data_IF_706358765958
#
_entry.id   IF_706358765958
#
_cell.length_a   1.000
_cell.length_b   1.000
_cell.length_c   1.000
_cell.angle_alpha   90.00
_cell.angle_beta   90.00
_cell.angle_gamma   90.00
#
_symmetry.space_group_name_H-M   'P 1'
#
loop_
_entity.id
_entity.type
_entity.pdbx_description
1 polymer ?
#
# COMPACT_ATOMS: atom_id res chain seq x y z
N UNK A 1 -33.30 13.92 25.82
CA UNK A 1 -31.91 13.48 24.93
C UNK A 1 -32.28 13.48 23.42
N UNK A 2 -31.91 14.43 22.86
CA UNK A 2 -31.70 14.34 21.12
C UNK A 2 -31.14 13.24 20.91
N UNK A 3 -32.14 11.87 20.18
CA UNK A 3 -30.90 11.18 19.42
C UNK A 3 -29.94 11.58 18.61
N UNK A 4 -28.66 11.48 18.45
CA UNK A 4 -27.92 11.87 17.24
C UNK A 4 -28.24 11.22 15.81
N UNK A 5 -28.16 12.29 15.10
CA UNK A 5 -28.26 11.68 14.11
C UNK A 5 -26.93 10.35 13.52
N UNK A 6 -27.71 9.71 12.48
CA UNK A 6 -26.52 8.61 11.69
C UNK A 6 -25.59 9.77 11.53
N UNK A 7 -25.21 10.91 10.86
CA UNK A 7 -24.28 11.34 9.63
C UNK A 7 -23.23 11.93 11.33
N UNK A 8 -24.06 12.28 12.13
CA UNK A 8 -23.50 12.41 13.76
C UNK A 8 -22.38 12.23 13.97
N UNK A 9 -22.65 10.64 14.16
CA UNK A 9 -22.32 9.30 14.82
C UNK A 9 -21.03 8.91 14.01
N UNK A 10 -21.40 8.73 12.80
CA UNK A 10 -20.31 8.51 11.86
C UNK A 10 -19.17 9.25 11.88
N UNK A 11 -19.41 10.80 11.30
CA UNK A 11 -18.73 11.61 12.10
C UNK A 11 -17.59 11.59 13.30
N UNK A 12 -18.01 11.35 14.46
CA UNK A 12 -17.07 11.18 16.06
C UNK A 12 -16.58 9.59 15.45
N UNK A 13 -16.57 8.64 15.04
CA UNK A 13 -16.60 7.33 14.32
C UNK A 13 -15.28 7.18 13.35
N UNK A 14 -15.55 8.24 12.67
CA UNK A 14 -14.11 8.71 12.04
C UNK A 14 -13.03 9.30 12.05
N UNK A 15 -13.53 10.66 12.99
CA UNK A 15 -12.14 10.81 13.75
C UNK A 15 -11.58 10.09 15.06
N UNK A 16 -12.23 9.19 15.69
CA UNK A 16 -11.79 8.29 16.15
C UNK A 16 -10.77 7.25 15.46
N UNK A 17 -11.01 6.72 14.33
CA UNK A 17 -10.74 5.85 13.47
C UNK A 17 -9.22 6.99 12.79
N UNK A 18 -9.61 7.68 12.51
CA UNK A 18 -8.35 8.32 12.11
C UNK A 18 -7.12 8.97 13.16
N UNK A 19 -7.75 8.77 14.55
CA UNK A 19 -6.78 8.91 15.16
C UNK A 19 -5.88 7.14 15.68
N UNK A 20 -6.50 6.33 15.77
CA UNK A 20 -5.96 5.05 15.31
C UNK A 20 -5.34 4.61 13.90
N UNK A 21 -5.27 5.19 12.92
CA UNK A 21 -4.71 4.87 11.53
C UNK A 21 -3.54 5.63 11.91
N UNK A 22 -3.52 7.45 12.18
CA UNK A 22 -2.05 7.91 12.88
C UNK A 22 -1.07 6.94 14.14
N UNK A 23 -1.89 6.36 14.93
CA UNK A 23 -0.87 5.86 15.89
C UNK A 23 -0.20 4.46 15.35
N UNK A 24 -1.29 3.51 14.77
CA UNK A 24 -0.88 2.51 13.52
C UNK A 24 -0.11 2.64 12.81
N UNK A 25 0.11 3.53 12.34
CA UNK A 25 1.41 4.39 10.90
C UNK A 25 1.99 4.92 11.85
N UNK A 26 2.55 5.32 12.73
CA UNK A 26 3.69 6.15 14.08
C UNK A 26 4.26 4.40 13.92
N UNK A 27 3.76 3.66 14.55
CA UNK A 27 4.14 2.18 14.93
C UNK A 27 4.51 1.79 13.72
N UNK A 28 4.21 1.33 13.17
CA UNK A 28 4.44 0.58 12.02
C UNK A 28 5.93 1.02 11.44
N UNK A 29 6.03 2.79 11.42
CA UNK A 29 7.08 3.32 10.76
C UNK A 29 8.02 3.43 11.70
N UNK A 30 8.03 2.97 12.68
CA UNK A 30 8.80 2.90 13.96
C UNK A 30 9.96 1.42 13.97
N UNK A 31 9.08 0.43 13.22
CA UNK A 31 9.69 -0.87 12.82
C UNK A 31 10.91 -0.64 12.10
N UNK A 32 12.23 -1.40 12.48
CA UNK A 32 13.03 -1.44 11.66
C UNK A 32 13.12 -2.69 10.42
N UNK A 33 11.69 -3.24 10.25
CA UNK A 33 11.66 -3.89 8.88
C UNK A 33 10.38 -4.33 8.41
N UNK A 34 9.95 -3.21 7.89
CA UNK A 34 8.51 -3.22 7.15
C UNK A 34 8.69 -4.21 6.10
N UNK A 35 7.41 -4.18 5.29
CA UNK A 35 7.31 -4.70 4.03
C UNK A 35 5.99 -4.05 3.05
N UNK A 36 5.92 -3.64 1.95
CA UNK A 36 5.08 -3.01 1.43
C UNK A 36 4.47 -3.69 -0.07
N UNK A 37 3.67 -3.66 -0.72
CA UNK A 37 2.98 -4.22 -1.68
C UNK A 37 1.24 -2.98 -1.70
N UNK A 38 1.38 -2.94 -3.53
CA UNK A 38 0.28 -2.03 -3.94
C UNK A 38 -0.98 -3.40 -4.04
N UNK A 39 -1.99 -3.05 -3.54
CA UNK A 39 -3.21 -3.63 -4.18
C UNK A 39 -4.37 -2.79 -4.64
N UNK A 40 -5.33 -3.06 -5.89
CA UNK A 40 -6.49 -2.32 -6.23
C UNK A 40 -7.90 -2.77 -6.19
N UNK A 41 -8.80 -2.10 -6.16
CA UNK A 41 -10.08 -2.12 -5.81
C UNK A 41 -10.74 -1.43 -6.50
N UNK A 42 -11.82 -1.94 -7.30
CA UNK A 42 -12.47 -1.20 -8.39
C UNK A 42 -13.93 -0.23 -7.65
N UNK A 43 -13.27 0.89 -7.48
CA UNK A 43 -13.92 2.36 -6.78
C UNK A 43 -14.91 2.84 -7.58
N UNK A 44 -15.99 3.63 -6.92
CA UNK A 44 -16.63 4.30 -7.94
C UNK A 44 -16.59 5.89 -7.74
N UNK A 45 -16.34 6.43 -8.60
CA UNK A 45 -15.83 7.80 -9.19
C UNK A 45 -16.75 8.83 -9.38
N UNK A 46 -16.76 10.30 -9.51
CA UNK A 46 -17.97 11.38 -10.06
C UNK A 46 -17.54 11.05 -11.48
N UNK A 47 -16.44 11.16 -11.51
CA UNK A 47 -16.12 10.98 -13.51
C UNK A 47 -16.44 9.87 -14.15
N UNK A 48 -17.21 9.88 -15.28
CA UNK A 48 -17.54 8.87 -16.20
C UNK A 48 -16.52 8.56 -16.80
N UNK A 49 -16.49 7.23 -17.21
CA UNK A 49 -15.33 6.86 -18.26
C UNK A 49 -16.00 6.36 -19.65
N UNK A 50 -15.50 6.41 -20.81
CA UNK A 50 -15.66 6.39 -21.91
C UNK A 50 -17.00 5.61 -22.45
N UNK A 51 -17.03 4.50 -21.30
CA UNK A 51 -17.79 3.25 -20.94
C UNK A 51 -19.67 4.05 -19.94
N UNK A 52 -19.53 5.23 -19.52
CA UNK A 52 -21.24 5.85 -19.02
C UNK A 52 -20.56 5.56 -17.47
N UNK A 53 -19.33 4.59 -17.47
CA UNK A 53 -19.50 3.96 -16.00
C UNK A 53 -18.48 5.06 -14.80
N UNK A 54 -18.96 5.23 -14.09
CA UNK A 54 -18.25 5.93 -12.93
C UNK A 54 -17.54 5.05 -11.89
N UNK A 55 -16.68 4.05 -12.49
CA UNK A 55 -15.72 3.17 -11.93
C UNK A 55 -14.21 3.27 -12.05
N UNK A 56 -13.14 3.67 -11.59
CA UNK A 56 -12.11 2.91 -11.75
C UNK A 56 -11.16 2.46 -10.95
N UNK A 57 -9.97 1.71 -11.40
CA UNK A 57 -9.24 0.85 -10.01
C UNK A 57 -8.68 1.79 -9.34
N UNK A 58 -8.93 1.79 -7.82
CA UNK A 58 -8.13 2.58 -7.13
C UNK A 58 -7.34 1.98 -6.37
N UNK A 59 -6.07 1.99 -6.31
CA UNK A 59 -4.97 1.55 -5.62
C UNK A 59 -4.62 2.22 -3.81
N UNK A 60 -4.23 1.01 -3.31
CA UNK A 60 -3.81 0.77 -1.77
C UNK A 60 -2.35 0.62 -1.90
N UNK A 61 -1.78 1.11 -0.86
CA UNK A 61 -0.83 0.93 -1.10
C UNK A 61 -0.32 0.24 0.55
N UNK A 62 -0.25 -1.07 0.64
CA UNK A 62 -0.11 -1.33 2.01
C UNK A 62 0.96 -1.69 3.15
N UNK A 63 1.02 -1.49 3.86
CA UNK A 63 2.45 -1.08 4.83
C UNK A 63 2.08 -2.42 5.99
N UNK A 64 2.93 -2.96 6.06
CA UNK A 64 3.13 -3.52 7.26
C UNK A 64 4.22 -3.90 7.78
N UNK A 65 4.36 -3.54 9.45
CA UNK A 65 5.42 -3.86 10.60
C UNK A 65 5.30 -4.87 10.80
N UNK A 66 6.79 -5.82 10.18
CA UNK A 66 7.19 -7.05 10.44
C UNK A 66 6.96 -7.38 11.69
N UNK A 67 8.11 -6.90 12.63
CA UNK A 67 7.94 -6.45 14.16
C UNK A 67 6.55 -6.39 14.96
N UNK A 68 6.08 -5.33 14.48
CA UNK A 68 5.00 -5.14 15.15
C UNK A 68 3.90 -5.86 15.46
N UNK A 69 3.30 -6.94 13.86
CA UNK A 69 2.56 -7.50 13.04
C UNK A 69 1.13 -5.90 12.39
N UNK A 70 1.71 -5.20 12.83
CA UNK A 70 0.24 -4.31 12.36
C UNK A 70 0.85 -3.83 11.29
N UNK A 71 -0.35 -3.32 10.60
CA UNK A 71 -0.66 -2.64 9.06
C UNK A 71 -1.33 -1.68 9.14
N UNK A 72 -1.03 -0.76 8.09
CA UNK A 72 -1.73 0.24 7.27
C UNK A 72 -2.01 0.44 6.16
N UNK A 73 -2.94 0.94 5.71
CA UNK A 73 -2.88 1.36 4.17
C UNK A 73 -3.32 2.65 3.55
N UNK A 74 -2.46 3.35 2.81
CA UNK A 74 -2.36 4.82 2.06
C UNK A 74 -3.09 4.55 0.65
N UNK A 75 -4.26 5.44 0.93
CA UNK A 75 -4.85 5.53 0.06
C UNK A 75 -4.81 7.32 -0.57
N UNK A 76 -4.36 7.46 -1.94
CA UNK A 76 -4.06 9.09 -2.58
C UNK A 76 -5.19 8.97 -3.85
N UNK A 77 -6.39 8.99 -3.91
CA UNK A 77 -7.28 8.86 -4.75
C UNK A 77 -7.33 8.08 -5.70
N UNK A 78 -6.98 6.63 -4.99
CA UNK A 78 -6.78 5.85 -5.96
C UNK A 78 -5.05 5.56 -6.87
N UNK A 79 -4.87 6.16 -6.93
CA UNK A 79 -3.35 6.28 -7.37
C UNK A 79 -2.24 5.59 -7.36
N UNK A 80 -1.52 4.75 -8.63
CA UNK A 80 -0.88 3.91 -8.06
C UNK A 80 1.06 5.01 -8.91
N UNK A 81 1.11 6.01 -8.67
CA UNK A 81 2.44 6.10 -8.60
C UNK A 81 2.91 6.45 -7.25
N UNK A 82 4.54 6.11 -7.81
CA UNK A 82 5.67 6.29 -6.73
C UNK A 82 5.91 7.18 -5.80
N UNK A 83 5.22 8.27 -6.21
CA UNK A 83 5.31 9.53 -5.11
C UNK A 83 4.52 8.94 -3.84
N UNK A 84 3.42 8.37 -4.34
CA UNK A 84 2.29 7.93 -2.69
C UNK A 84 3.21 7.44 -1.35
N UNK A 85 4.71 6.21 -2.23
CA UNK A 85 5.20 5.87 -1.19
C UNK A 85 6.42 6.71 -0.76
N UNK A 86 6.83 7.07 -1.50
CA UNK A 86 7.91 7.88 -1.68
C UNK A 86 7.94 8.63 -0.84
N UNK A 87 6.73 9.87 -0.81
CA UNK A 87 6.77 10.76 0.43
C UNK A 87 5.88 10.22 1.59
N UNK A 88 5.64 9.08 1.58
CA UNK A 88 5.13 7.78 3.11
C UNK A 88 6.33 7.57 3.36
N UNK A 89 7.48 6.96 3.10
CA UNK A 89 8.87 6.73 3.35
C UNK A 89 10.23 7.37 3.37
N UNK A 90 9.71 8.61 2.94
CA UNK A 90 10.88 9.86 3.28
C UNK A 90 11.72 9.98 4.58
N UNK A 91 11.21 10.02 5.52
CA UNK A 91 11.86 9.83 6.69
C UNK A 91 11.72 8.08 7.22
N UNK A 92 11.55 7.05 6.83
CA UNK A 92 11.83 5.65 7.20
C UNK A 92 13.45 5.38 6.88
N UNK A 93 14.05 4.50 8.44
CA UNK A 93 15.04 4.24 8.23
C UNK A 93 15.07 2.67 8.57
N UNK A 94 15.22 1.78 8.00
CA UNK A 94 15.41 0.48 8.10
C UNK A 94 15.68 -0.54 6.65
N UNK A 95 14.80 -1.55 6.98
CA UNK A 95 14.87 -2.83 5.76
C UNK A 95 13.83 -2.45 5.78
N UNK A 96 13.23 -2.04 3.93
CA UNK A 96 12.21 -2.62 3.20
C UNK A 96 11.75 -3.57 2.37
N UNK A 97 10.77 -4.60 2.75
CA UNK A 97 10.24 -5.96 1.92
C UNK A 97 9.73 -5.26 0.82
N UNK A 98 9.74 -5.08 -1.02
CA UNK A 98 8.89 -5.04 -1.49
C UNK A 98 9.02 -5.92 -3.13
N UNK A 99 8.16 -5.75 -3.96
CA UNK A 99 8.14 -6.46 -5.08
C UNK A 99 9.26 -6.05 -6.38
N UNK A 100 9.45 -6.43 -7.39
CA UNK A 100 10.45 -5.65 -7.98
C UNK A 100 9.73 -4.70 -8.98
N UNK A 101 8.66 -4.08 -9.09
CA UNK A 101 8.26 -3.07 -9.59
C UNK A 101 9.35 -1.58 -9.21
N UNK A 102 9.32 -1.06 -10.58
CA UNK A 102 9.95 0.18 -11.23
C UNK A 102 10.48 1.01 -9.98
N UNK A 103 9.39 1.07 -9.65
CA UNK A 103 8.80 2.75 -8.34
C UNK A 103 9.86 1.78 -7.10
N UNK A 104 9.18 0.50 -6.85
CA UNK A 104 10.74 0.04 -5.45
C UNK A 104 11.87 0.19 -5.99
N UNK A 105 12.14 -0.58 -7.18
CA UNK A 105 13.83 0.19 -7.27
C UNK A 105 14.37 1.38 -6.90
N UNK A 106 13.72 2.58 -7.32
CA UNK A 106 14.13 3.96 -6.89
C UNK A 106 14.29 4.25 -5.51
N UNK A 107 13.52 3.42 -3.98
CA UNK A 107 14.24 3.56 -3.19
C UNK A 107 15.02 3.11 -2.56
N UNK A 108 15.87 2.18 -3.45
CA UNK A 108 17.33 1.64 -3.66
C UNK A 108 18.61 2.73 -4.05
N UNK A 109 17.71 3.96 -4.38
CA UNK A 109 18.59 4.84 -4.67
C UNK A 109 19.00 5.93 -3.63
N UNK A 110 19.87 6.98 -4.53
CA UNK A 110 20.29 7.88 -3.49
C UNK A 110 19.23 8.74 -2.76
N UNK A 111 18.21 8.92 -3.19
CA UNK A 111 16.77 9.39 -2.81
C UNK A 111 16.89 8.90 -1.38
N UNK A 112 16.64 7.97 -1.13
CA UNK A 112 16.30 6.92 0.16
C UNK A 112 17.60 5.96 0.90
N UNK A 113 18.88 7.03 1.40
CA UNK A 113 19.92 6.26 1.71
C UNK A 113 19.79 5.45 3.04
N UNK A 114 18.67 5.47 3.48
CA UNK A 114 18.41 4.96 4.85
C UNK A 114 17.38 3.70 4.88
N UNK A 115 16.83 3.63 3.71
CA UNK A 115 16.41 2.48 3.27
C UNK A 115 17.21 1.26 2.54
N UNK A 116 17.22 0.06 3.65
CA UNK A 116 17.65 -0.96 2.80
C UNK A 116 16.50 -1.65 2.25
N UNK A 117 16.53 -2.14 0.88
CA UNK A 117 15.30 -2.81 -0.22
C UNK A 117 15.80 -3.94 -0.03
N UNK A 118 14.91 -5.34 0.53
CA UNK A 118 15.09 -6.44 0.07
C UNK A 118 13.90 -6.84 -0.82
N UNK A 119 14.26 -7.58 -1.49
CA UNK A 119 13.46 -8.94 -2.75
C UNK A 119 12.10 -9.29 -2.42
N UNK A 120 10.76 -9.23 -3.06
CA UNK A 120 9.81 -10.39 -2.31
C UNK A 120 10.32 -11.74 -3.04
N UNK A 121 10.58 -12.40 -1.91
CA UNK A 121 10.49 -14.35 -2.25
C UNK A 121 9.61 -14.26 -2.78
N UNK A 122 8.57 -14.45 -2.17
CA UNK A 122 6.73 -14.92 -2.41
C UNK A 122 6.81 -14.56 -4.23
N UNK A 123 7.10 -13.09 -4.81
CA UNK A 123 6.90 -13.07 -6.06
C UNK A 123 8.31 -13.32 -7.10
N UNK A 124 9.20 -13.72 -6.72
CA UNK A 124 10.44 -14.62 -7.37
C UNK A 124 10.13 -15.80 -7.16
N UNK A 125 9.61 -16.76 -6.35
CA UNK A 125 8.69 -18.05 -6.57
C UNK A 125 7.78 -18.47 -7.34
N UNK A 126 6.76 -17.47 -7.15
CA UNK A 126 5.96 -17.20 -8.33
C UNK A 126 5.97 -16.98 -9.89
N UNK A 127 6.69 -16.41 -9.95
CA UNK A 127 7.50 -16.10 -11.53
C UNK A 127 8.18 -17.64 -11.58
N UNK A 128 9.29 -17.97 -10.98
CA UNK A 128 9.56 -19.04 -11.78
C UNK A 128 8.37 -20.16 -11.34
N UNK A 129 7.77 -20.59 -10.54
CA UNK A 129 6.83 -21.53 -10.93
C UNK A 129 5.88 -21.44 -12.52
N UNK A 130 5.17 -20.39 -12.55
CA UNK A 130 4.85 -19.79 -13.94
C UNK A 130 5.75 -20.16 -15.14
N UNK A 131 7.08 -19.84 -14.89
CA UNK A 131 7.66 -20.15 -16.32
C UNK A 131 8.22 -21.51 -16.65
N UNK A 132 8.16 -22.16 -15.19
CA UNK A 132 8.35 -23.97 -15.35
C UNK A 132 6.87 -24.11 -16.23
N UNK A 133 6.20 -23.65 -15.74
CA UNK A 133 4.61 -24.61 -16.32
C UNK A 133 4.34 -24.04 -17.64
N UNK A 134 4.77 -23.06 -17.66
CA UNK A 134 4.94 -22.72 -19.75
C UNK A 134 5.74 -23.44 -19.97
N UNK A 135 6.58 -23.64 -19.98
CA UNK A 135 7.93 -24.61 -20.40
C UNK A 135 7.39 -25.82 -20.68
N UNK A 136 6.61 -26.48 -19.74
CA UNK A 136 6.24 -27.95 -20.03
C UNK A 136 5.20 -27.88 -20.79
N UNK A 137 4.01 -26.89 -21.04
CA UNK A 137 2.67 -27.15 -21.48
C UNK A 137 3.45 -26.42 -23.04
N UNK A 138 4.72 -26.77 -23.63
CA UNK A 138 4.75 -26.10 -24.41
C UNK A 138 5.70 -27.11 -25.47
N UNK A 139 6.30 -28.36 -24.37
CA UNK A 139 6.76 -30.11 -24.91
C UNK A 139 5.38 -30.75 -25.34
#
# INVERSE_FOLDING_TARGET
MKKPTAGFLLGRAAETLENFYKAIRKAVLSDDYIASDETYFKILVPEKNSKGKGVKKGYFWVIVGQKSGLLYAVYRDGSRAGDVIYDELHDYHGTMHSDAASFYRKIQGDDFPNITRIACLQHIKRKFIVTIARIWYRL
#
